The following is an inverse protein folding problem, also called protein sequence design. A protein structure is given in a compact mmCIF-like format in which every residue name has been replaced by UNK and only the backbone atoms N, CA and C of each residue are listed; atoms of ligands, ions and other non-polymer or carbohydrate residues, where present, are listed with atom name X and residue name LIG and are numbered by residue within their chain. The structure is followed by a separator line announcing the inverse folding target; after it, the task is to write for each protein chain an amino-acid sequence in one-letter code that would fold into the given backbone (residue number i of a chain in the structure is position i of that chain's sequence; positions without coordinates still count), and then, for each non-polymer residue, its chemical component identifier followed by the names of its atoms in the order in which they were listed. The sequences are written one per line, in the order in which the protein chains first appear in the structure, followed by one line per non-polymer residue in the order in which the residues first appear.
data_IF_987317497820
#
_entry.id   IF_987317497820
#
_cell.length_a   1.000
_cell.length_b   1.000
_cell.length_c   1.000
_cell.angle_alpha   90.00
_cell.angle_beta   90.00
_cell.angle_gamma   90.00
#
_symmetry.space_group_name_H-M   'P 1'
#
loop_
_entity.id
_entity.type
_entity.pdbx_description
1 polymer ?
#
# COMPACT_ATOMS: atom_id res chain seq x y z
N UNK A 1 -19.45 -1.03 -20.26
CA UNK A 1 -19.05 0.68 -20.22
C UNK A 1 -18.00 0.63 -19.19
N UNK A 2 -16.96 1.36 -19.79
CA UNK A 2 -15.59 1.67 -18.94
C UNK A 2 -16.04 2.91 -18.11
N UNK A 3 -16.27 3.08 -16.55
CA UNK A 3 -16.23 3.75 -16.24
C UNK A 3 -15.28 4.37 -16.00
N UNK A 4 -15.32 5.56 -16.49
CA UNK A 4 -14.28 6.62 -15.96
C UNK A 4 -13.90 6.78 -14.48
N UNK A 5 -12.57 6.96 -14.15
CA UNK A 5 -13.13 7.15 -12.53
C UNK A 5 -13.06 8.60 -12.12
N UNK A 6 -14.27 8.93 -12.64
CA UNK A 6 -14.99 10.43 -11.73
C UNK A 6 -15.50 10.17 -10.48
N UNK A 7 -15.20 11.36 -9.18
CA UNK A 7 -15.14 11.63 -8.30
C UNK A 7 -17.31 10.97 -8.33
N UNK A 8 -17.59 10.95 -7.08
CA UNK A 8 -18.72 11.04 -7.08
C UNK A 8 -19.88 12.04 -7.55
N UNK A 9 -20.68 11.70 -8.31
CA UNK A 9 -21.79 12.69 -8.55
C UNK A 9 -21.13 13.46 -9.50
N UNK A 10 -19.54 13.50 -9.84
CA UNK A 10 -19.42 14.44 -10.78
C UNK A 10 -19.25 13.84 -12.43
N UNK A 11 -20.08 14.76 -13.09
CA UNK A 11 -20.44 14.34 -14.76
C UNK A 11 -19.72 14.90 -15.62
N UNK A 12 -19.35 14.92 -16.95
CA UNK A 12 -18.92 15.21 -18.11
C UNK A 12 -19.61 15.27 -19.57
N UNK A 13 -19.44 16.52 -19.94
CA UNK A 13 -20.31 16.67 -21.47
C UNK A 13 -19.65 17.42 -21.98
N UNK A 14 -19.76 16.93 -23.45
CA UNK A 14 -18.99 17.56 -24.60
C UNK A 14 -20.04 18.90 -25.13
N UNK A 15 -18.81 19.33 -25.58
CA UNK A 15 -19.50 21.07 -26.30
C UNK A 15 -19.65 20.59 -28.00
N UNK A 16 -20.19 21.26 -28.61
CA UNK A 16 -20.30 20.96 -30.13
C UNK A 16 -19.36 21.15 -30.76
N UNK A 17 -17.97 22.44 -29.98
CA UNK A 17 -16.47 22.47 -30.39
C UNK A 17 -15.77 21.00 -30.01
N UNK A 18 -16.46 20.22 -29.05
CA UNK A 18 -15.99 19.20 -28.64
C UNK A 18 -14.83 19.47 -27.48
N UNK A 19 -15.03 20.60 -26.61
CA UNK A 19 -14.33 21.02 -25.61
C UNK A 19 -15.48 20.30 -24.74
N UNK A 20 -14.44 19.52 -23.49
CA UNK A 20 -14.84 18.65 -22.50
C UNK A 20 -15.04 19.74 -21.18
N UNK A 21 -16.61 19.76 -20.83
CA UNK A 21 -16.97 20.38 -19.70
C UNK A 21 -17.43 19.13 -18.19
N UNK A 22 -16.79 19.54 -17.28
CA UNK A 22 -17.21 18.91 -15.64
C UNK A 22 -18.34 19.50 -14.69
N UNK A 23 -19.02 18.79 -14.25
CA UNK A 23 -20.21 19.88 -13.86
C UNK A 23 -20.47 18.44 -12.75
N UNK A 24 -21.47 19.26 -11.35
CA UNK A 24 -21.91 18.41 -10.51
C UNK A 24 -23.56 18.56 -10.53
N UNK A 25 -24.23 17.93 -10.59
CA UNK A 25 -25.94 17.89 -10.07
C UNK A 25 -25.83 18.18 -8.51
N UNK A 26 -26.77 19.35 -8.00
CA UNK A 26 -26.80 19.56 -6.68
C UNK A 26 -28.14 19.09 -5.99
N UNK A 27 -28.52 18.32 -4.69
CA UNK A 27 -29.35 18.14 -4.31
C UNK A 27 -30.90 18.96 -5.00
N UNK A 28 -30.95 20.21 -4.99
CA UNK A 28 -32.45 20.76 -5.72
C UNK A 28 -31.88 20.72 -7.17
N UNK A 29 -31.35 19.84 -8.06
CA UNK A 29 -31.26 19.13 -9.69
C UNK A 29 -30.19 20.56 -10.23
N UNK A 30 -30.11 21.48 -10.08
CA UNK A 30 -29.57 22.44 -10.71
C UNK A 30 -27.85 22.10 -11.10
N UNK A 31 -27.12 22.74 -12.32
CA UNK A 31 -25.90 21.92 -12.42
C UNK A 31 -24.63 23.05 -11.93
N UNK A 32 -23.63 22.69 -11.41
CA UNK A 32 -23.06 23.66 -10.42
C UNK A 32 -21.50 23.41 -11.82
N UNK A 33 -21.19 24.36 -12.33
CA UNK A 33 -20.36 24.49 -13.69
C UNK A 33 -19.07 23.97 -12.21
N UNK A 34 -17.88 22.77 -12.46
CA UNK A 34 -16.26 22.97 -12.24
C UNK A 34 -15.17 23.32 -13.22
N UNK A 35 -15.46 23.27 -14.45
CA UNK A 35 -14.38 23.86 -15.39
C UNK A 35 -14.68 22.98 -16.67
N UNK A 36 -13.51 22.98 -17.58
CA UNK A 36 -12.68 22.55 -18.64
C UNK A 36 -11.51 21.60 -18.52
N UNK A 37 -10.93 22.05 -17.77
CA UNK A 37 -10.15 21.22 -17.22
C UNK A 37 -10.38 20.04 -15.88
N UNK A 38 -9.57 19.09 -16.26
CA UNK A 38 -10.07 17.87 -15.50
C UNK A 38 -9.17 17.89 -13.64
N UNK A 39 -8.16 18.16 -13.86
CA UNK A 39 -7.53 18.90 -12.68
C UNK A 39 -7.71 20.04 -11.36
N UNK A 40 -8.48 20.88 -12.20
CA UNK A 40 -9.05 21.95 -11.35
C UNK A 40 -10.83 21.74 -11.14
N UNK A 41 -11.41 20.62 -11.97
CA UNK A 41 -12.60 20.33 -11.67
C UNK A 41 -12.52 19.11 -10.66
N UNK A 42 -11.60 18.67 -10.12
CA UNK A 42 -11.49 17.39 -9.22
C UNK A 42 -11.10 18.93 -7.87
N UNK A 43 -10.38 19.65 -7.77
CA UNK A 43 -10.34 20.21 -7.18
C UNK A 43 -11.35 21.33 -6.17
N UNK A 44 -12.01 21.99 -7.14
CA UNK A 44 -13.45 22.62 -6.89
C UNK A 44 -14.45 21.65 -6.52
N UNK A 45 -14.45 20.17 -6.70
CA UNK A 45 -15.05 19.15 -6.53
C UNK A 45 -15.00 19.05 -4.79
N UNK A 46 -13.61 18.88 -4.47
CA UNK A 46 -13.21 18.94 -3.23
C UNK A 46 -13.77 19.55 -2.37
N UNK A 47 -13.71 21.11 -2.77
CA UNK A 47 -13.76 22.38 -2.13
C UNK A 47 -15.50 22.33 -1.45
N UNK A 48 -15.94 21.94 -2.63
CA UNK A 48 -17.74 22.09 -2.73
C UNK A 48 -18.04 20.81 -1.69
N UNK A 49 -17.57 19.94 -1.50
CA UNK A 49 -17.52 18.33 -0.60
C UNK A 49 -17.34 18.86 1.22
N UNK A 50 -16.47 19.95 1.10
CA UNK A 50 -15.86 20.06 2.29
C UNK A 50 -16.19 21.24 2.24
N UNK A 51 -16.97 22.26 1.98
CA UNK A 51 -17.93 22.88 2.24
C UNK A 51 -18.99 22.42 2.67
N UNK A 52 -19.92 21.69 2.40
CA UNK A 52 -20.84 21.05 2.67
C UNK A 52 -20.59 20.34 4.18
N UNK A 53 -19.43 19.13 4.07
CA UNK A 53 -19.24 19.00 5.66
C UNK A 53 -18.87 19.84 6.64
N UNK A 54 -18.39 21.17 5.89
CA UNK A 54 -18.01 22.11 7.29
C UNK A 54 -19.92 22.60 7.56
N UNK A 55 -20.47 22.95 6.62
CA UNK A 55 -22.22 23.53 6.87
C UNK A 55 -22.25 22.00 7.95
N UNK A 56 -22.76 21.17 7.75
CA UNK A 56 -23.45 20.12 7.82
C UNK A 56 -22.78 19.92 9.91
N UNK A 57 -21.33 20.33 10.13
CA UNK A 57 -20.66 20.13 11.12
C UNK A 57 -21.00 19.21 12.22
N UNK A 58 -19.98 17.66 11.75
CA UNK A 58 -20.34 16.53 12.41
C UNK A 58 -19.62 16.61 13.45
N UNK A 59 -20.20 16.18 14.67
CA UNK A 59 -20.48 15.97 16.01
C UNK A 59 -19.90 14.34 16.72
N UNK A 60 -20.30 13.80 15.79
CA UNK A 60 -19.41 12.72 16.21
C UNK A 60 -18.15 12.02 15.47
N UNK A 61 -17.97 10.65 15.64
CA UNK A 61 -17.05 10.29 14.95
C UNK A 61 -17.55 9.21 13.91
N UNK A 62 -18.37 8.89 13.90
CA UNK A 62 -18.73 7.89 12.55
C UNK A 62 -19.59 9.26 11.49
N UNK A 63 -19.85 10.51 11.82
CA UNK A 63 -20.47 11.10 10.73
C UNK A 63 -19.21 11.70 10.53
N UNK A 64 -17.82 12.58 11.27
CA UNK A 64 -16.84 13.08 10.67
C UNK A 64 -15.81 12.00 9.39
N UNK A 65 -16.01 10.84 9.86
CA UNK A 65 -15.24 9.78 8.49
C UNK A 65 -16.28 9.42 7.77
N UNK A 66 -17.83 10.20 7.77
CA UNK A 66 -18.53 9.93 6.62
C UNK A 66 -17.97 11.23 5.65
N UNK A 67 -17.85 12.01 6.28
CA UNK A 67 -17.47 13.49 5.60
C UNK A 67 -16.12 13.26 5.48
N UNK A 68 -15.09 13.14 5.60
CA UNK A 68 -14.04 12.82 4.90
C UNK A 68 -14.15 11.72 3.96
N UNK A 69 -14.67 10.81 3.36
CA UNK A 69 -14.72 9.86 2.84
C UNK A 69 -15.56 10.72 1.49
N UNK A 70 -16.67 11.61 2.07
CA UNK A 70 -17.25 11.94 0.86
C UNK A 70 -16.12 13.28 0.06
N UNK A 71 -15.50 13.91 0.75
CA UNK A 71 -14.46 14.64 0.47
C UNK A 71 -13.53 13.61 -0.64
N UNK A 72 -13.00 12.16 -0.73
CA UNK A 72 -12.07 12.05 -0.46
C UNK A 72 -12.04 11.35 -2.50
N UNK A 73 -10.65 11.90 -3.18
CA UNK A 73 -10.91 11.44 -4.18
C UNK A 73 -10.35 10.07 -4.68
N UNK A 74 -11.33 9.53 -5.65
CA UNK A 74 -10.92 7.81 -6.28
C UNK A 74 -9.54 7.99 -6.03
N UNK A 75 -8.95 6.72 -5.73
CA UNK A 75 -7.39 6.25 -5.79
C UNK A 75 -7.08 5.85 -6.93
N UNK A 76 -6.42 5.82 -7.98
CA UNK A 76 -6.20 4.66 -9.69
C UNK A 76 -5.48 3.57 -9.27
N UNK A 77 -4.85 3.74 -8.10
CA UNK A 77 -4.83 2.25 -7.81
C UNK A 77 -5.94 1.58 -7.03
N UNK A 78 -6.35 0.11 -7.53
CA UNK A 78 -7.18 -0.51 -6.91
C UNK A 78 -6.80 -1.23 -5.38
N UNK A 79 -5.67 -1.23 -5.65
CA UNK A 79 -4.60 -2.56 -4.31
C UNK A 79 -4.75 -0.88 -3.05
N UNK A 80 -4.56 0.35 -3.47
CA UNK A 80 -4.55 1.55 -2.31
C UNK A 80 -5.81 1.68 -2.34
N UNK A 81 -6.62 1.91 -3.17
CA UNK A 81 -7.74 2.15 -2.58
C UNK A 81 -8.39 0.99 -1.63
N UNK A 82 -8.55 -0.12 -1.89
CA UNK A 82 -9.29 -0.90 -1.06
C UNK A 82 -8.26 -1.45 0.38
N UNK A 83 -7.15 -1.13 0.30
CA UNK A 83 -6.69 -0.89 1.54
C UNK A 83 -6.92 0.49 1.98
N UNK A 84 -6.87 1.27 1.58
CA UNK A 84 -7.75 2.82 2.77
C UNK A 84 -9.21 2.74 3.22
N UNK A 85 -9.78 1.59 2.52
CA UNK A 85 -11.32 1.29 2.32
C UNK A 85 -11.33 0.57 4.04
N UNK A 86 -10.89 -0.95 3.76
CA UNK A 86 -10.53 -1.27 5.08
C UNK A 86 -9.88 -0.85 6.39
N UNK A 87 -8.83 0.27 6.08
CA UNK A 87 -8.39 1.15 6.91
C UNK A 87 -9.65 2.20 7.86
N UNK A 88 -10.40 2.78 7.02
CA UNK A 88 -11.60 3.48 7.71
C UNK A 88 -12.44 2.32 7.85
N UNK A 89 -12.64 1.07 7.17
CA UNK A 89 -13.87 0.24 7.64
C UNK A 89 -13.37 0.03 9.40
N UNK A 90 -11.94 -0.04 9.44
CA UNK A 90 -11.93 -0.91 11.02
C UNK A 90 -11.78 0.24 11.59
N UNK A 91 -11.70 2.09 11.61
CA UNK A 91 -12.40 2.59 12.16
C UNK A 91 -13.51 3.03 12.54
N UNK A 92 -14.54 2.65 11.48
CA UNK A 92 -15.78 2.42 11.64
C UNK A 92 -16.26 1.26 12.44
N UNK A 93 -15.95 0.05 12.62
CA UNK A 93 -16.18 -0.76 13.03
C UNK A 93 -15.46 -0.34 15.21
N UNK A 94 -14.55 0.04 15.34
CA UNK A 94 -13.89 0.76 16.46
C UNK A 94 -15.28 1.70 17.21
N UNK A 95 -15.28 3.08 16.00
CA UNK A 95 -16.16 3.91 17.09
C UNK A 95 -17.43 3.21 16.98
N UNK A 96 -18.16 2.57 16.12
CA UNK A 96 -19.52 1.69 16.29
C UNK A 96 -19.73 1.15 17.48
N UNK A 97 -18.74 0.43 18.02
CA UNK A 97 -18.52 -0.53 19.26
C UNK A 97 -18.37 0.53 20.18
N UNK A 98 -17.31 1.21 20.33
CA UNK A 98 -17.45 2.27 21.21
C UNK A 98 -18.56 3.46 21.65
N UNK A 99 -20.01 3.62 20.59
CA UNK A 99 -20.90 4.32 20.45
C UNK A 99 -21.28 5.59 20.22
N UNK A 100 -20.55 5.49 18.96
CA UNK A 100 -20.09 6.53 18.15
C UNK A 100 -20.14 8.04 18.97
N UNK A 101 -18.63 7.74 19.67
CA UNK A 101 -18.46 8.88 20.49
C UNK A 101 -17.96 10.02 19.83
N UNK A 102 -18.51 11.63 20.63
CA UNK A 102 -18.58 12.84 20.34
C UNK A 102 -17.22 13.30 20.42
N UNK A 103 -16.51 14.15 19.04
CA UNK A 103 -15.28 14.32 18.83
C UNK A 103 -14.80 15.18 20.22
N UNK A 104 -15.04 15.55 21.17
CA UNK A 104 -14.31 15.94 22.11
C UNK A 104 -14.22 14.63 23.27
N UNK A 105 -14.45 13.96 23.34
CA UNK A 105 -14.60 12.42 24.10
C UNK A 105 -13.61 11.71 24.00
N UNK A 106 -12.82 11.58 22.70
CA UNK A 106 -11.85 10.92 21.66
C UNK A 106 -10.71 11.52 22.87
N UNK A 107 -10.23 10.48 23.60
CA UNK A 107 -8.75 10.94 24.35
C UNK A 107 -8.00 10.33 24.22
N UNK A 108 -6.99 9.07 23.34
CA UNK A 108 -6.34 8.51 23.40
C UNK A 108 -6.32 7.48 22.30
N UNK A 109 -4.68 6.80 21.62
CA UNK A 109 -5.40 5.83 21.36
C UNK A 109 -4.71 4.27 21.89
N UNK A 110 -5.14 4.52 23.34
CA UNK A 110 -5.19 3.09 24.08
C UNK A 110 -6.29 2.26 23.85
N UNK A 111 -7.45 2.73 23.75
CA UNK A 111 -8.60 2.18 23.80
C UNK A 111 -8.72 1.74 22.95
N UNK A 112 -8.32 2.17 21.27
CA UNK A 112 -8.20 1.60 19.98
C UNK A 112 -7.52 0.51 19.60
N UNK A 113 -6.22 0.10 21.00
CA UNK A 113 -5.08 -0.56 20.65
C UNK A 113 -5.56 -2.07 20.89
N UNK A 114 -6.15 -1.63 22.38
CA UNK A 114 -6.48 -2.42 23.47
C UNK A 114 -7.85 -3.03 22.38
N UNK A 115 -8.79 -2.72 21.86
CA UNK A 115 -9.99 -3.07 21.21
C UNK A 115 -9.43 -3.83 19.82
N UNK A 116 -8.21 -3.51 19.40
CA UNK A 116 -7.49 -4.26 18.01
C UNK A 116 -6.86 -5.15 18.22
N UNK A 117 -6.41 -5.72 19.77
CA UNK A 117 -5.43 -6.64 20.23
C UNK A 117 -6.94 -7.74 20.62
N UNK A 118 -8.02 -7.02 21.29
CA UNK A 118 -9.13 -8.16 21.67
C UNK A 118 -9.84 -8.43 20.15
N UNK A 119 -10.10 -7.37 19.08
CA UNK A 119 -10.47 -8.45 17.86
C UNK A 119 -9.51 -9.00 16.81
N UNK A 120 -8.08 -9.41 17.41
CA UNK A 120 -7.01 -10.83 16.99
C UNK A 120 -6.72 -9.66 15.21
N UNK A 121 -6.80 -8.56 14.80
CA UNK A 121 -6.29 -8.25 13.80
C UNK A 121 -5.30 -9.00 13.20
N UNK A 122 -5.06 -8.86 12.17
CA UNK A 122 -4.22 -9.94 11.49
C UNK A 122 -2.38 -8.84 11.23
N UNK A 123 -3.25 -7.47 10.94
CA UNK A 123 -2.28 -6.49 10.64
C UNK A 123 -1.81 -5.63 11.32
N UNK A 124 -1.02 -4.13 11.34
CA UNK A 124 -0.50 -3.68 12.37
C UNK A 124 -1.16 -2.73 12.55
N UNK A 125 -2.07 -2.13 13.41
CA UNK A 125 -2.81 -0.66 13.74
C UNK A 125 -2.57 0.52 13.19
N UNK A 126 -0.53 0.51 12.62
CA UNK A 126 0.11 2.01 12.55
C UNK A 126 -1.17 2.55 11.40
N UNK A 127 -1.16 1.90 10.25
CA UNK A 127 -1.99 2.70 9.17
C UNK A 127 -3.69 3.18 9.69
N UNK A 128 -4.34 2.26 10.12
CA UNK A 128 -5.40 2.65 10.73
C UNK A 128 -5.38 4.01 11.68
N UNK A 129 -4.24 3.84 12.49
CA UNK A 129 -4.19 4.99 13.38
C UNK A 129 -3.98 6.48 12.65
N UNK A 130 -3.12 6.26 11.71
CA UNK A 130 -1.85 7.02 10.55
C UNK A 130 -4.09 8.05 9.60
N UNK A 131 -4.47 6.55 9.50
CA UNK A 131 -5.76 7.70 8.70
C UNK A 131 -6.42 8.37 9.70
N UNK A 132 -6.85 7.75 10.78
CA UNK A 132 -7.51 8.41 11.86
C UNK A 132 -6.87 10.08 11.96
N UNK A 133 -5.80 10.08 11.80
CA UNK A 133 -5.09 11.17 12.38
C UNK A 133 -5.03 12.15 11.20
N UNK A 134 -5.30 11.36 9.87
CA UNK A 134 -5.26 12.47 8.92
C UNK A 134 -6.95 13.22 9.23
N UNK A 135 -8.05 12.22 9.09
CA UNK A 135 -9.13 12.74 9.17
C UNK A 135 -9.39 13.66 10.17
N UNK A 136 -8.65 13.44 11.33
CA UNK A 136 -8.39 14.61 12.23
C UNK A 136 -8.18 16.21 12.29
N UNK A 137 -6.76 16.05 11.18
CA UNK A 137 -6.24 16.72 10.36
C UNK A 137 -7.41 17.66 9.19
N UNK A 138 -7.82 17.02 8.74
CA UNK A 138 -8.88 17.16 7.56
C UNK A 138 -10.39 18.26 8.57
N UNK A 139 -10.81 17.47 10.10
CA UNK A 139 -11.77 18.23 11.02
C UNK A 139 -11.05 19.65 11.13
N UNK A 140 -9.69 19.85 11.53
CA UNK A 140 -9.01 21.07 12.15
C UNK A 140 -9.08 22.07 10.75
N UNK A 141 -8.58 21.72 9.72
CA UNK A 141 -8.41 22.39 8.73
C UNK A 141 -9.93 23.01 8.18
N UNK A 142 -11.13 22.52 8.61
CA UNK A 142 -12.59 22.73 8.53
C UNK A 142 -13.03 23.62 9.80
N UNK A 143 -12.24 23.46 10.50
CA UNK A 143 -12.68 24.22 11.96
C UNK A 143 -13.60 23.27 12.40
N UNK A 144 -13.78 21.89 12.37
CA UNK A 144 -14.61 21.47 13.35
C UNK A 144 -14.54 20.62 14.70
N UNK A 145 -13.41 21.05 14.64
CA UNK A 145 -12.22 20.84 16.32
C UNK A 145 -10.98 21.63 16.27
N UNK A 146 -11.12 22.16 17.08
CA UNK A 146 -9.99 23.03 17.72
C UNK A 146 -8.92 22.84 18.37
N UNK A 147 -8.57 21.17 18.18
CA UNK A 147 -7.38 20.48 19.32
C UNK A 147 -6.71 19.95 18.68
N UNK A 148 -5.00 19.69 18.60
CA UNK A 148 -4.60 19.00 18.15
C UNK A 148 -4.97 17.12 18.32
N UNK A 149 -4.88 16.68 17.47
CA UNK A 149 -5.47 15.31 17.32
C UNK A 149 -4.80 14.72 18.83
N UNK A 150 -5.72 13.89 19.11
CA UNK A 150 -5.52 13.24 20.38
C UNK A 150 -4.53 11.84 20.01
N UNK A 151 -4.63 11.03 19.18
CA UNK A 151 -3.85 10.24 18.82
C UNK A 151 -2.88 10.26 18.59
N UNK A 152 -1.87 9.89 19.05
CA UNK A 152 -0.36 9.91 18.76
C UNK A 152 0.17 8.65 17.46
N UNK A 153 1.70 9.19 16.76
CA UNK A 153 2.40 8.39 15.62
C UNK A 153 2.57 7.60 16.28
N UNK A 154 1.88 6.29 15.98
CA UNK A 154 2.74 4.74 16.45
C UNK A 154 3.64 4.54 14.81
N UNK A 155 4.99 4.24 15.56
CA UNK A 155 5.68 3.77 14.92
C UNK A 155 5.92 2.84 14.98
N UNK A 156 5.47 1.71 14.99
CA UNK A 156 5.42 -0.03 15.05
C UNK A 156 6.60 -0.68 13.94
N UNK A 157 7.08 0.18 13.33
CA UNK A 157 7.58 -0.18 12.04
C UNK A 157 9.02 -1.08 12.26
N UNK A 158 9.84 -0.22 13.20
CA UNK A 158 11.34 -0.67 13.35
C UNK A 158 10.91 -2.43 14.13
N UNK A 159 9.90 -2.45 15.33
CA UNK A 159 9.69 -3.08 16.18
C UNK A 159 9.52 -4.22 15.55
N UNK A 160 8.55 -4.13 14.20
CA UNK A 160 7.92 -5.01 13.84
C UNK A 160 9.65 -5.53 12.70
N UNK A 161 10.42 -5.18 12.26
CA UNK A 161 11.49 -5.32 11.58
C UNK A 161 12.36 -5.92 12.51
N UNK A 162 12.56 -6.16 13.68
CA UNK A 162 13.30 -6.37 14.95
C UNK A 162 12.57 -7.72 14.71
N UNK A 163 11.41 -8.09 14.52
CA UNK A 163 10.55 -9.43 15.13
C UNK A 163 10.84 -10.32 13.39
N UNK A 164 10.99 -9.64 12.76
CA UNK A 164 10.74 -10.13 11.78
C UNK A 164 12.57 -10.95 11.00
N UNK A 165 13.45 -10.35 11.95
CA UNK A 165 14.49 -10.86 11.80
C UNK A 165 14.50 -11.71 12.68
N UNK A 166 13.90 -11.36 14.15
CA UNK A 166 14.11 -12.95 15.24
C UNK A 166 13.54 -13.87 14.34
N UNK A 167 12.72 -14.11 13.85
CA UNK A 167 11.69 -15.07 13.11
C UNK A 167 12.81 -15.90 12.10
N UNK A 168 13.60 -14.63 11.45
CA UNK A 168 14.58 -15.23 10.51
C UNK A 168 15.71 -16.34 11.31
N UNK A 169 16.06 -15.69 12.21
CA UNK A 169 17.03 -16.11 13.12
C UNK A 169 16.44 -17.70 14.24
N UNK A 170 15.46 -17.48 14.48
CA UNK A 170 14.73 -18.41 15.15
C UNK A 170 15.16 -19.82 14.19
N UNK A 171 15.35 -19.92 12.82
CA UNK A 171 15.39 -20.88 12.20
C UNK A 171 16.67 -21.74 12.38
N UNK A 172 17.45 -20.92 12.91
CA UNK A 172 19.17 -21.16 12.65
C UNK A 172 19.67 -21.31 14.09
N UNK A 173 18.80 -20.65 15.37
CA UNK A 173 18.95 -20.41 16.98
C UNK A 173 19.54 -21.94 17.50
N UNK A 174 20.13 -21.82 18.36
CA UNK A 174 20.23 -23.14 19.08
C UNK A 174 19.54 -22.87 20.82
N UNK A 175 19.40 -24.19 21.23
CA UNK A 175 19.39 -23.66 22.71
C UNK A 175 20.48 -23.02 23.31
N UNK A 176 19.86 -22.23 24.25
CA UNK A 176 18.34 -21.84 24.70
C UNK A 176 17.95 -20.67 24.22
N UNK A 177 18.67 -20.09 22.97
CA UNK A 177 18.17 -19.14 22.08
C UNK A 177 16.77 -19.11 21.41
N UNK A 178 16.91 -20.32 20.88
CA UNK A 178 15.68 -20.80 20.20
C UNK A 178 14.12 -20.54 20.91
N UNK A 179 14.39 -20.55 22.93
CA UNK A 179 13.26 -20.53 23.72
C UNK A 179 12.80 -19.13 23.63
N UNK A 180 13.80 -18.36 23.84
CA UNK A 180 13.89 -16.72 23.90
C UNK A 180 13.14 -16.22 22.52
N UNK A 181 13.50 -16.17 21.57
CA UNK A 181 12.82 -16.14 20.18
C UNK A 181 11.48 -16.73 19.82
N UNK A 182 11.19 -18.01 20.56
CA UNK A 182 9.97 -18.87 20.30
C UNK A 182 9.15 -17.94 21.84
N UNK A 183 9.01 -17.61 22.37
CA UNK A 183 8.06 -16.76 23.49
C UNK A 183 7.74 -15.52 22.72
N UNK A 184 8.86 -14.76 21.62
CA UNK A 184 8.52 -13.63 21.27
C UNK A 184 7.61 -13.97 19.99
N UNK A 185 7.75 -15.05 19.04
CA UNK A 185 7.42 -14.52 18.03
C UNK A 185 6.02 -16.03 17.43
N UNK A 186 5.58 -16.35 18.72
CA UNK A 186 4.37 -17.18 19.17
C UNK A 186 3.47 -16.44 19.74
N UNK A 187 2.14 -16.76 19.10
CA UNK A 187 0.74 -16.06 19.46
C UNK A 187 0.36 -16.89 21.22
N UNK A 188 0.61 -18.32 21.17
CA UNK A 188 0.13 -19.02 22.23
C UNK A 188 0.98 -18.95 23.32
N UNK A 189 0.99 -17.76 24.20
CA UNK A 189 1.14 -18.03 25.59
C UNK A 189 0.51 -16.48 26.45
N UNK A 190 -1.07 -17.14 27.11
CA UNK A 190 -0.98 -16.85 28.53
C UNK A 190 -0.73 -18.54 29.09
N UNK A 191 0.43 -18.98 28.92
CA UNK A 191 0.58 -20.18 29.94
C UNK A 191 0.90 -19.19 31.51
N UNK A 192 -0.29 -19.58 31.99
CA UNK A 192 -0.48 -19.41 33.62
C UNK A 192 1.51 -19.99 33.79
N UNK A 193 2.13 -19.60 34.26
CA UNK A 193 3.07 -20.14 34.48
C UNK A 193 3.09 -20.52 36.31
N UNK A 194 2.84 -21.88 35.91
CA UNK A 194 2.68 -22.38 37.13
C UNK A 194 4.46 -22.05 37.78
N UNK A 195 4.87 -21.93 39.18
CA UNK A 195 5.91 -21.62 39.75
C UNK A 195 6.73 -22.87 39.95
N UNK A 196 7.26 -23.58 38.79
CA UNK A 196 7.59 -24.63 38.48
C UNK A 196 8.30 -24.34 37.39
N UNK A 197 9.61 -23.90 37.92
CA UNK A 197 11.00 -23.60 36.85
C UNK A 197 11.35 -22.62 36.11
N UNK A 198 11.40 -21.22 36.09
CA UNK A 198 12.13 -20.51 35.51
C UNK A 198 13.11 -21.36 35.09
N UNK A 199 13.55 -21.25 33.77
CA UNK A 199 14.90 -22.05 32.95
C UNK A 199 15.39 -20.48 33.46
N UNK A 200 16.18 -20.63 34.66
CA UNK A 200 17.08 -19.37 34.71
C UNK A 200 17.84 -19.07 33.79
N UNK A 201 17.21 -17.91 33.46
CA UNK A 201 18.13 -16.95 32.36
C UNK A 201 19.85 -17.31 32.60
N UNK A 202 20.41 -18.02 31.55
CA UNK A 202 21.95 -17.98 31.65
C UNK A 202 22.65 -16.78 32.27
N UNK A 203 23.46 -16.84 33.91
CA UNK A 203 23.90 -15.88 34.01
C UNK A 203 25.47 -15.23 32.85
N UNK A 204 25.52 -15.95 31.53
CA UNK A 204 26.13 -15.68 30.25
C UNK A 204 24.99 -14.95 29.62
N UNK A 205 24.46 -13.84 29.79
CA UNK A 205 24.45 -12.51 28.71
C UNK A 205 25.27 -12.92 26.90
N UNK A 206 26.59 -13.13 27.39
CA UNK A 206 27.77 -13.44 26.46
C UNK A 206 27.52 -14.30 25.60
N UNK A 207 27.24 -15.88 26.19
CA UNK A 207 26.61 -17.39 25.59
C UNK A 207 25.53 -16.75 24.85
N UNK A 208 24.63 -16.01 25.25
CA UNK A 208 23.48 -15.79 24.42
C UNK A 208 23.91 -14.82 23.01
N UNK A 209 24.60 -14.16 23.40
CA UNK A 209 25.24 -12.96 22.30
C UNK A 209 25.71 -14.06 20.94
N UNK A 210 26.97 -14.31 21.61
CA UNK A 210 27.48 -15.99 20.29
C UNK A 210 26.25 -16.71 19.90
N UNK A 211 25.38 -16.91 20.12
CA UNK A 211 24.72 -17.87 19.72
C UNK A 211 23.69 -16.99 18.81
N UNK A 212 23.41 -16.26 19.38
CA UNK A 212 22.62 -14.76 18.11
C UNK A 212 23.60 -14.70 17.01
N UNK A 213 25.05 -14.20 17.14
CA UNK A 213 25.51 -13.99 16.06
C UNK A 213 26.26 -14.77 15.28
N UNK A 214 26.13 -16.31 15.58
CA UNK A 214 26.14 -17.66 14.98
C UNK A 214 24.84 -17.77 14.42
N UNK A 215 23.88 -17.63 14.82
CA UNK A 215 22.57 -17.88 14.11
C UNK A 215 22.39 -16.68 13.05
N UNK A 216 22.68 -15.26 13.10
CA UNK A 216 22.45 -14.63 12.13
C UNK A 216 23.52 -14.34 11.20
N UNK A 217 24.54 -14.87 11.52
CA UNK A 217 25.79 -14.83 10.52
C UNK A 217 25.07 -16.50 9.00
N UNK A 218 24.15 -17.54 10.22
CA UNK A 218 23.90 -18.28 9.09
C UNK A 218 22.60 -17.58 8.03
N UNK A 219 21.44 -17.16 9.41
CA UNK A 219 20.47 -16.55 8.26
C UNK A 219 20.79 -15.27 7.46
N UNK A 220 21.96 -14.90 7.24
CA UNK A 220 22.32 -12.93 6.56
C UNK A 220 22.83 -14.30 5.11
N UNK A 221 23.68 -15.41 5.37
CA UNK A 221 24.13 -16.18 4.04
C UNK A 221 22.84 -16.24 3.62
N UNK A 222 21.85 -17.30 4.48
CA UNK A 222 20.65 -17.64 3.32
C UNK A 222 19.72 -16.29 2.94
N UNK A 223 19.83 -15.37 4.19
CA UNK A 223 19.14 -14.00 2.92
C UNK A 223 19.54 -13.88 1.62
N UNK A 224 21.09 -13.42 1.63
CA UNK A 224 21.38 -12.94 0.58
C UNK A 224 21.07 -14.12 -0.53
N UNK A 225 21.38 -15.41 -0.31
CA UNK A 225 20.84 -16.63 -1.40
C UNK A 225 19.42 -16.80 -1.80
N UNK A 226 18.46 -16.37 -1.29
CA UNK A 226 17.23 -16.15 -1.58
C UNK A 226 16.46 -15.00 -1.55
N UNK A 227 18.14 -13.81 -1.80
CA UNK A 227 17.54 -12.59 -2.43
C UNK A 227 16.69 -11.49 -1.54
N UNK A 228 16.41 -11.60 -0.30
CA UNK A 228 15.75 -10.77 0.71
C UNK A 228 16.86 -9.88 1.65
N UNK A 229 16.90 -9.62 0.90
CA UNK A 229 18.45 -8.23 1.21
C UNK A 229 17.87 -7.19 2.56
N UNK A 230 16.47 -6.91 2.43
CA UNK A 230 15.69 -5.60 3.18
C UNK A 230 16.13 -6.48 4.60
N UNK A 231 16.35 -7.86 4.93
CA UNK A 231 16.31 -8.02 6.33
C UNK A 231 17.25 -8.56 6.38
N UNK A 232 18.82 -8.22 5.70
CA UNK A 232 19.94 -8.44 6.21
C UNK A 232 20.12 -7.71 7.08
N UNK A 233 20.44 -6.42 6.99
CA UNK A 233 20.89 -5.71 8.14
C UNK A 233 20.39 -5.25 9.32
N UNK A 234 19.02 -5.87 9.42
CA UNK A 234 18.21 -5.98 10.88
C UNK A 234 18.78 -7.18 11.36
N UNK A 235 18.74 -8.25 10.74
CA UNK A 235 19.55 -9.57 11.53
C UNK A 235 21.01 -9.70 12.04
N UNK A 236 21.36 -8.57 11.71
CA UNK A 236 22.83 -8.39 11.91
C UNK A 236 23.12 -7.44 13.11
N UNK A 237 22.02 -6.50 13.28
CA UNK A 237 22.12 -5.36 14.01
C UNK A 237 21.38 -6.36 15.33
N UNK A 238 20.40 -7.45 15.21
CA UNK A 238 19.83 -7.54 16.53
C UNK A 238 20.62 -8.15 17.54
N UNK A 239 20.01 -7.65 18.66
CA UNK A 239 21.08 -7.73 20.39
C UNK A 239 19.94 -9.03 20.75
N UNK A 240 20.78 -9.11 22.03
CA UNK A 240 20.08 -9.98 23.04
C UNK A 240 19.05 -8.98 24.08
N UNK A 241 19.63 -7.50 23.84
CA UNK A 241 18.93 -6.74 24.63
C UNK A 241 17.81 -6.17 24.41
N UNK A 242 17.91 -6.05 23.09
CA UNK A 242 16.88 -5.83 21.63
C UNK A 242 15.59 -6.82 21.56
N UNK A 243 15.86 -7.93 22.08
CA UNK A 243 14.91 -9.46 22.35
C UNK A 243 14.27 -9.17 23.91
N UNK A 244 15.12 -9.41 24.74
CA UNK A 244 14.33 -8.99 26.30
C UNK A 244 14.00 -7.96 26.46
N UNK A 245 14.14 -6.92 25.80
CA UNK A 245 13.22 -5.50 26.06
C UNK A 245 11.94 -5.49 25.30
N UNK A 246 11.77 -6.43 24.24
CA UNK A 246 10.56 -6.62 23.60
C UNK A 246 10.17 -7.37 24.15
N UNK A 247 10.54 -8.78 24.62
CA UNK A 247 9.94 -9.69 25.56
C UNK A 247 8.83 -9.01 26.62
N UNK A 248 9.24 -7.76 27.56
CA UNK A 248 8.69 -7.27 28.19
C UNK A 248 7.37 -6.11 27.30
N UNK A 249 7.51 -5.76 26.41
CA UNK A 249 6.63 -4.50 26.13
C UNK A 249 5.32 -4.83 25.83
N UNK A 250 4.39 -4.29 26.13
CA UNK A 250 2.97 -4.27 25.80
C UNK A 250 2.18 -4.31 24.66
N UNK A 251 3.30 -3.93 23.56
CA UNK A 251 3.33 -3.51 21.89
C UNK A 251 3.24 -4.84 21.19
N UNK A 252 4.36 -5.74 21.53
CA UNK A 252 4.85 -7.32 21.58
C UNK A 252 3.51 -8.05 20.45
N UNK A 253 2.13 -8.22 21.15
CA UNK A 253 0.87 -8.21 20.84
C UNK A 253 0.30 -7.59 19.45
N UNK A 254 0.80 -6.18 19.35
CA UNK A 254 0.31 -5.65 18.04
C UNK A 254 1.48 -5.90 16.49
N UNK A 255 2.74 -6.00 16.77
CA UNK A 255 3.22 -6.05 16.03
C UNK A 255 4.28 -7.72 16.14
N UNK A 256 3.44 -8.50 16.71
CA UNK A 256 3.48 -10.01 15.71
C UNK A 256 3.66 -10.19 14.60
N UNK A 257 4.08 -10.85 13.68
CA UNK A 257 4.41 -11.24 11.92
C UNK A 257 2.93 -11.90 12.54
N UNK A 258 2.11 -11.67 11.27
CA UNK A 258 1.05 -12.88 10.85
C UNK A 258 1.57 -14.36 10.63
N UNK A 259 2.63 -14.53 10.34
CA UNK A 259 2.59 -16.07 10.27
C UNK A 259 4.84 -16.07 10.46
N UNK A 260 5.37 -17.28 9.79
CA UNK A 260 6.53 -17.40 10.13
C UNK A 260 7.31 -16.76 8.48
N UNK A 261 8.23 -16.19 8.14
CA UNK A 261 9.17 -15.97 7.27
C UNK A 261 8.94 -16.95 6.64
N UNK A 262 9.10 -17.20 5.35
CA UNK A 262 9.88 -18.26 4.38
C UNK A 262 10.95 -17.83 3.55
N UNK A 263 12.03 -18.65 4.01
CA UNK A 263 13.18 -18.31 3.33
C UNK A 263 13.73 -19.51 2.31
N UNK A 264 12.56 -20.10 1.51
CA UNK A 264 12.55 -20.94 0.96
C UNK A 264 13.22 -20.50 -0.80
N UNK A 265 14.09 -20.97 -1.65
CA UNK A 265 14.90 -21.23 -2.55
C UNK A 265 13.36 -20.37 -3.60
N UNK A 266 12.30 -21.47 -3.56
CA UNK A 266 11.30 -21.31 -4.36
C UNK A 266 11.16 -19.85 -4.31
N UNK A 267 10.80 -19.05 -3.80
CA UNK A 267 10.57 -16.84 -3.61
C UNK A 267 11.40 -16.78 -5.02
N UNK A 268 12.89 -17.03 -5.02
CA UNK A 268 13.64 -16.30 -6.44
C UNK A 268 12.83 -17.27 -7.50
N UNK A 269 12.91 -18.59 -7.97
CA UNK A 269 12.30 -19.48 -8.41
C UNK A 269 11.11 -18.79 -9.27
N UNK A 270 10.14 -18.13 -8.31
CA UNK A 270 8.60 -17.37 -8.47
C UNK A 270 8.78 -16.38 -8.90
N UNK A 271 9.82 -15.18 -8.64
CA UNK A 271 9.66 -13.93 -9.19
C UNK A 271 10.50 -14.30 -10.40
N UNK A 272 11.29 -15.27 -10.76
CA UNK A 272 12.04 -15.39 -11.97
C UNK A 272 11.22 -16.12 -12.72
N UNK A 273 10.13 -16.88 -12.51
CA UNK A 273 9.20 -17.48 -13.49
C UNK A 273 7.93 -15.86 -13.50
N UNK A 274 7.84 -15.13 -12.81
CA UNK A 274 7.09 -14.00 -13.22
C UNK A 274 7.99 -13.02 -14.11
N UNK A 275 9.26 -13.00 -14.23
CA UNK A 275 9.89 -12.13 -14.67
C UNK A 275 10.16 -12.70 -16.36
N UNK A 276 10.44 -14.22 -16.63
CA UNK A 276 9.87 -14.90 -17.75
C UNK A 276 8.66 -14.74 -18.31
N UNK A 277 8.66 -13.72 -19.44
CA UNK A 277 7.29 -13.33 -20.83
C UNK A 277 6.64 -15.39 -21.04
N UNK A 278 5.74 -15.66 -20.32
CA UNK A 278 5.39 -16.40 -20.60
C UNK A 278 5.09 -16.61 -22.36
N UNK A 279 6.09 -17.14 -22.24
CA UNK A 279 5.56 -17.62 -24.10
C UNK A 279 4.68 -18.48 -24.63
N UNK A 280 3.64 -18.95 -23.66
CA UNK A 280 2.75 -19.71 -23.84
C UNK A 280 1.24 -19.27 -24.28
N UNK A 281 1.04 -17.95 -24.84
CA UNK A 281 0.01 -17.24 -25.64
C UNK A 281 0.39 -16.65 -26.93
N UNK A 282 0.70 -17.99 -27.95
CA UNK A 282 0.56 -18.26 -29.42
C UNK A 282 -0.75 -18.27 -29.11
N UNK A 283 -2.16 -18.22 -29.09
CA UNK A 283 -3.38 -18.58 -29.77
C UNK A 283 -3.96 -18.19 -28.76
N UNK A 284 -4.75 -17.07 -28.98
CA UNK A 284 -6.01 -16.36 -29.19
C UNK A 284 -5.96 -14.79 -30.24
N UNK A 285 -6.34 -15.29 -31.44
CA UNK A 285 -6.68 -14.28 -32.45
C UNK A 285 -7.40 -13.56 -31.92
N UNK A 286 -7.61 -12.32 -31.52
CA UNK A 286 -8.59 -11.10 -31.74
C UNK A 286 -8.64 -10.58 -30.86
N UNK A 287 -7.72 -9.06 -30.87
CA UNK A 287 -8.66 -7.76 -30.50
C UNK A 287 -7.48 -6.64 -30.09
N UNK A 288 -7.11 -6.30 -31.31
CA UNK A 288 -5.64 -5.72 -31.00
C UNK A 288 -6.10 -3.96 -32.21
N UNK A 289 -6.06 -2.98 -30.58
CA UNK A 289 -6.35 -1.23 -30.93
C UNK A 289 -6.39 -0.35 -30.14
N UNK A 290 -6.60 -1.03 -29.27
CA UNK A 290 -6.93 -0.07 -27.33
C UNK A 290 -5.35 -0.68 -27.12
N UNK A 291 -4.59 -1.24 -27.05
CA UNK A 291 -3.29 -0.95 -26.14
C UNK A 291 -2.25 -0.05 -26.83
N UNK A 292 -2.19 0.24 -27.82
CA UNK A 292 -1.44 1.34 -28.35
C UNK A 292 -1.56 2.87 -27.94
N UNK A 293 -2.61 3.01 -27.26
CA UNK A 293 -3.29 4.89 -27.10
C UNK A 293 -2.22 4.61 -25.74
N UNK A 294 -2.97 3.54 -24.65
CA UNK A 294 -2.26 3.87 -23.53
C UNK A 294 -0.56 4.19 -23.35
N UNK A 295 0.12 3.90 -24.09
CA UNK A 295 1.46 3.53 -24.11
C UNK A 295 1.93 4.85 -23.58
N UNK A 296 1.08 5.81 -25.10
CA UNK A 296 2.00 7.12 -25.50
C UNK A 296 1.32 7.98 -24.67
N UNK A 297 0.74 7.84 -23.66
CA UNK A 297 -0.08 9.01 -22.27
C UNK A 297 1.17 8.81 -20.98
N UNK A 298 1.82 7.69 -20.76
CA UNK A 298 2.74 7.24 -20.30
C UNK A 298 4.29 7.53 -20.30
N UNK A 299 4.72 7.98 -21.88
CA UNK A 299 6.03 8.99 -22.28
C UNK A 299 5.95 9.87 -22.37
N UNK A 300 4.73 10.49 -21.77
CA UNK A 300 4.87 12.21 -21.80
C UNK A 300 5.86 12.47 -20.72
N UNK A 301 6.84 13.58 -20.81
CA UNK A 301 7.06 14.05 -19.74
C UNK A 301 6.27 15.33 -18.55
N UNK A 302 5.42 15.71 -18.85
CA UNK A 302 4.70 15.99 -18.17
C UNK A 302 3.95 15.55 -16.85
N UNK A 303 3.31 14.39 -17.89
CA UNK A 303 2.96 12.96 -17.33
C UNK A 303 3.68 12.43 -15.85
N UNK A 304 4.96 12.21 -16.23
CA UNK A 304 5.79 11.64 -15.32
C UNK A 304 6.38 12.48 -14.16
N UNK A 305 6.39 13.86 -14.96
CA UNK A 305 6.55 15.26 -13.72
C UNK A 305 5.68 15.10 -12.87
N UNK A 306 4.62 15.08 -13.13
CA UNK A 306 3.37 15.39 -12.15
C UNK A 306 3.15 13.54 -10.72
N UNK A 307 3.30 12.61 -11.98
CA UNK A 307 3.86 11.28 -11.01
C UNK A 307 5.00 11.09 -9.63
N UNK A 308 6.18 11.82 -10.54
CA UNK A 308 7.30 12.42 -9.19
C UNK A 308 6.97 13.57 -8.31
N UNK A 309 6.15 14.52 -8.99
CA UNK A 309 5.80 15.73 -7.85
C UNK A 309 4.83 14.77 -6.51
N UNK A 310 3.90 14.25 -7.22
CA UNK A 310 2.94 13.26 -6.49
C UNK A 310 3.66 12.26 -5.57
N UNK A 311 4.65 11.56 -5.60
CA UNK A 311 5.73 10.91 -4.85
C UNK A 311 6.07 11.59 -4.18
N UNK A 312 6.31 13.09 -4.39
CA UNK A 312 7.42 13.96 -3.37
C UNK A 312 6.44 14.62 -2.59
N UNK A 313 5.08 14.48 -2.57
CA UNK A 313 3.93 15.24 -1.81
C UNK A 313 3.85 14.21 -0.52
N UNK A 314 4.32 13.24 -0.59
CA UNK A 314 3.95 11.90 0.30
C UNK A 314 5.50 12.19 1.22
N UNK A 315 5.35 12.90 2.30
CA UNK A 315 6.23 12.92 3.52
C UNK A 315 6.29 11.61 4.01
N UNK A 316 7.10 10.56 3.72
CA UNK A 316 7.76 9.82 3.98
C UNK A 316 9.04 9.75 3.78
N UNK A 317 9.97 9.25 5.28
CA UNK A 317 11.15 9.33 5.34
C UNK A 317 11.86 7.93 5.05
N UNK A 318 11.84 8.03 3.54
CA UNK A 318 12.25 6.67 3.16
C UNK A 318 13.43 7.65 1.67
N UNK A 319 14.35 7.50 2.16
CA UNK A 319 15.80 7.86 1.31
C UNK A 319 15.45 7.87 -0.27
N UNK A 320 15.91 9.37 -0.34
CA UNK A 320 15.72 10.05 -2.03
C UNK A 320 16.57 8.39 -2.63
N UNK A 321 17.26 8.11 -2.28
CA UNK A 321 18.03 6.73 -3.09
C UNK A 321 16.79 5.33 -3.18
N UNK A 322 15.90 5.11 -2.30
CA UNK A 322 15.04 4.30 -2.08
C UNK A 322 13.66 4.18 -3.61
N UNK A 323 13.69 6.22 -3.47
CA UNK A 323 12.30 6.70 -4.92
C UNK A 323 13.13 6.36 -5.88
N UNK A 324 14.80 6.27 -5.93
CA UNK A 324 15.26 6.31 -7.65
C UNK A 324 15.44 5.29 -7.64
N UNK A 325 15.34 3.87 -7.07
CA UNK A 325 15.68 2.39 -7.17
C UNK A 325 14.08 2.32 -7.74
N UNK A 326 12.87 2.36 -7.36
CA UNK A 326 11.70 2.47 -7.58
C UNK A 326 11.56 2.78 -8.78
N UNK A 327 11.88 4.41 -8.85
CA UNK A 327 11.36 4.74 -9.88
C UNK A 327 12.48 4.58 -11.33
N UNK A 328 13.85 4.18 -11.17
CA UNK A 328 14.29 3.85 -11.80
C UNK A 328 13.99 1.84 -12.74
N UNK A 329 13.19 0.98 -11.45
CA UNK A 329 12.59 -0.23 -11.50
C UNK A 329 11.54 -0.08 -12.53
N UNK A 330 11.00 1.00 -12.09
CA UNK A 330 9.77 1.06 -13.04
C UNK A 330 9.79 1.75 -14.49
N UNK A 331 10.90 2.38 -14.88
CA UNK A 331 11.43 3.10 -15.73
C UNK A 331 12.00 1.71 -16.83
N UNK A 332 13.04 1.03 -16.17
CA UNK A 332 12.92 -0.02 -16.78
C UNK A 332 12.07 -1.43 -17.38
N UNK A 333 11.34 -1.08 -16.92
CA UNK A 333 10.35 -1.95 -17.11
C UNK A 333 9.03 -1.50 -18.05
N UNK A 334 9.36 -0.37 -18.40
CA UNK A 334 8.64 0.22 -19.09
C UNK A 334 9.78 0.68 -20.71
N UNK A 335 10.82 0.69 -20.92
CA UNK A 335 11.80 0.67 -21.58
C UNK A 335 11.36 -0.56 -21.85
N UNK A 336 12.21 -1.96 -21.49
CA UNK A 336 11.63 -3.38 -21.96
C UNK A 336 10.63 -3.92 -22.37
N UNK A 337 9.36 -3.34 -22.20
CA UNK A 337 8.06 -2.89 -22.22
C UNK A 337 7.89 -2.59 -23.93
N UNK A 338 8.68 -1.31 -23.79
CA UNK A 338 9.01 -0.58 -25.28
C UNK A 338 9.57 -1.01 -26.61
N UNK A 339 10.87 -2.24 -25.89
CA UNK A 339 11.68 -3.07 -26.88
C UNK A 339 10.71 -4.00 -27.46
N UNK A 340 9.93 -4.72 -26.29
CA UNK A 340 9.35 -5.89 -27.05
C UNK A 340 8.38 -5.44 -27.90
N UNK A 341 8.00 -4.35 -27.28
CA UNK A 341 6.87 -4.08 -28.61
C UNK A 341 7.72 -3.24 -30.17
N UNK A 342 8.34 -3.29 -30.12
CA UNK A 342 9.25 -2.58 -30.91
C UNK A 342 9.82 -3.53 -32.24
N UNK A 343 9.82 -5.04 -31.89
CA UNK A 343 10.63 -6.10 -32.36
C UNK A 343 9.08 -6.90 -32.82
N UNK A 344 7.89 -6.79 -32.47
CA UNK A 344 7.09 -7.26 -32.30
C UNK A 344 6.37 -6.93 -33.86
N UNK A 345 6.77 -5.53 -33.65
CA UNK A 345 5.82 -4.65 -34.68
C UNK A 345 7.10 -4.71 -36.14
N UNK A 346 7.94 -4.99 -35.88
CA UNK A 346 9.01 -5.75 -37.23
C UNK A 346 9.12 -6.76 -37.63
N UNK A 347 8.80 -7.79 -36.64
CA UNK A 347 8.61 -9.46 -37.05
C UNK A 347 7.45 -9.36 -37.84
N UNK A 348 6.03 -8.74 -37.70
CA UNK A 348 4.36 -8.91 -38.29
C UNK A 348 4.87 -8.26 -39.86
N UNK A 349 5.83 -7.30 -39.92
CA UNK A 349 5.93 -6.41 -41.30
C UNK A 349 6.55 -7.24 -42.49
N UNK A 350 7.52 -8.46 -42.23
CA UNK A 350 8.38 -9.26 -42.69
C UNK A 350 7.89 -10.73 -43.34
N UNK A 351 6.55 -11.12 -42.50
CA UNK A 351 5.64 -12.33 -43.31
C UNK A 351 4.21 -11.87 -44.27
N UNK A 352 4.02 -11.30 -45.27
CA UNK A 352 3.38 -11.59 -46.17
C UNK A 352 3.92 -11.71 -47.81
N UNK A 353 3.16 -13.16 -47.70
CA UNK A 353 3.83 -13.65 -48.94
C UNK A 353 2.90 -13.35 -50.21
N UNK A 354 3.65 -12.46 -51.57
CA UNK A 354 3.35 -12.26 -52.70
C UNK A 354 2.05 -13.64 -52.95
N UNK A 355 1.27 -13.90 -53.90
CA UNK A 355 0.22 -15.17 -54.63
C UNK A 355 -1.25 -14.22 -54.87
N UNK A 356 -1.48 -13.37 -55.67
CA UNK A 356 -1.93 -13.86 -57.06
C UNK A 356 -3.30 -14.40 -57.04
N UNK A 357 -4.12 -14.07 -57.80
CA UNK A 357 -4.68 -14.04 -58.94
C UNK A 357 -5.99 -12.32 -58.74
N UNK A 358 -6.09 -12.05 -59.92
CA UNK A 358 -6.65 -11.70 -61.02
C UNK A 358 -7.90 -11.48 -61.40
N UNK A 359 -9.24 -10.81 -61.54
CA UNK A 359 -9.70 -10.88 -63.06
C UNK A 359 -10.64 -9.17 -62.90
N UNK A 360 -10.20 -8.74 -63.93
CA UNK A 360 -11.39 -8.15 -64.75
C UNK A 360 -12.65 -7.02 -63.77
N UNK A 361 -12.70 -6.06 -64.16
CA UNK A 361 -13.90 -4.98 -65.09
C UNK A 361 -13.81 -3.14 -65.70
N UNK A 362 -13.96 -3.52 -66.99
CA UNK A 362 -13.92 -2.92 -67.36
C UNK A 362 -14.17 -0.76 -66.96
N UNK A 363 -13.78 -0.17 -67.51
CA UNK A 363 -14.06 0.87 -67.87
C UNK A 363 -13.49 2.11 -68.50
N UNK A 364 -13.70 2.51 -70.00
CA UNK A 364 -12.87 4.03 -70.07
C UNK A 364 -13.57 4.24 -71.68
N UNK A 365 -14.92 4.62 -71.56
CA UNK A 365 -14.89 5.59 -72.70
C UNK A 365 -14.37 6.77 -73.09
N UNK A 366 -13.67 7.57 -74.04
CA UNK A 366 -13.38 8.51 -75.06
C UNK A 366 -12.39 8.80 -75.57
#
# INVERSE_FOLDING_TARGET
MKRTAYPSGMRSRRGRDNTRTFYLIQPDGTKLMLGQDFRLACQRWVEVQQSQVQQERPDTALALLSGFQRCSLPSPSSAAFLRRQAELATLRDYFADAGDPMLDTIASEADFLTWYIHRKHATSPDAVVRIFRHVWIFAQELEIVGRACPWKSLDLSKVRLKLEAADVVYRFALAPLTGLLEELLDKRLPRTIEPHRAPSVPDDMQYLQVLLKQAASTAVAQLRACGRMDLVAPVYQLTIDDLLSLRGSPILSLVRPPGRISLEHRRREYLNSLKTPTQSSRESKGLDGRASVRLRELSDPEVQQVLVQRLFLDENPTSIGQLKIELEHLFNIAVDTSAILRERNLMDKEHLPEALFVTGAKNGKG
#
